data_IF_476726922964
#
_entry.id   IF_476726922964
#
_cell.length_a   1.000
_cell.length_b   1.000
_cell.length_c   1.000
_cell.angle_alpha   90.00
_cell.angle_beta   90.00
_cell.angle_gamma   90.00
#
_symmetry.space_group_name_H-M   'P 1'
#
loop_
_entity.id
_entity.type
_entity.pdbx_description
1 polymer ?
#
# COMPACT_ATOMS: atom_id res chain seq x y z
N UNK A 1 -16.44 30.77 25.06
CA UNK A 1 -16.96 30.27 23.78
C UNK A 1 -15.99 28.97 23.29
N UNK A 2 -16.47 27.82 23.90
CA UNK A 2 -15.52 26.62 23.45
C UNK A 2 -16.29 25.62 22.22
N UNK A 3 -15.78 26.51 21.12
CA UNK A 3 -16.25 25.07 20.22
C UNK A 3 -15.32 23.96 19.87
N UNK A 4 -16.48 23.07 20.40
CA UNK A 4 -16.68 21.74 20.55
C UNK A 4 -15.94 21.13 19.15
N UNK A 5 -14.95 20.92 18.82
CA UNK A 5 -14.68 20.02 17.82
C UNK A 5 -15.57 18.98 17.50
N UNK A 6 -16.67 18.55 16.86
CA UNK A 6 -17.02 17.60 16.72
C UNK A 6 -16.70 16.24 16.53
N UNK A 7 -16.81 15.31 17.44
CA UNK A 7 -15.71 14.32 17.58
C UNK A 7 -16.30 12.74 16.59
N UNK A 8 -17.43 13.57 15.61
CA UNK A 8 -18.07 12.35 14.37
C UNK A 8 -17.13 12.41 13.44
N UNK A 9 -15.94 13.07 12.90
CA UNK A 9 -15.28 12.66 11.87
C UNK A 9 -14.09 11.56 12.11
N UNK A 10 -14.09 10.98 12.62
CA UNK A 10 -13.29 9.84 13.23
C UNK A 10 -13.96 8.63 12.91
N UNK A 11 -14.79 8.28 12.80
CA UNK A 11 -15.77 6.99 12.21
C UNK A 11 -16.01 6.74 10.85
N UNK A 12 -15.15 7.48 9.72
CA UNK A 12 -15.03 6.84 8.63
C UNK A 12 -14.08 5.72 8.31
N UNK A 13 -14.22 4.48 9.04
CA UNK A 13 -13.54 3.29 8.34
C UNK A 13 -13.60 3.36 6.77
N UNK A 14 -12.62 3.85 6.46
CA UNK A 14 -12.84 3.93 4.85
C UNK A 14 -11.83 2.84 4.26
N UNK A 15 -12.74 1.81 4.29
CA UNK A 15 -13.64 0.41 3.49
C UNK A 15 -13.62 1.40 2.22
N UNK A 16 -12.54 0.80 1.72
CA UNK A 16 -12.56 0.81 0.08
C UNK A 16 -13.09 -0.72 -0.86
N UNK A 17 -14.07 -0.59 -0.88
CA UNK A 17 -14.35 -2.38 -1.74
C UNK A 17 -13.00 -2.11 -3.01
N UNK A 18 -13.06 -3.09 -3.04
CA UNK A 18 -11.49 -3.88 -3.72
C UNK A 18 -12.24 -4.93 -4.65
N UNK A 19 -12.72 -5.27 -5.48
CA UNK A 19 -13.23 -6.21 -6.22
C UNK A 19 -11.97 -7.09 -6.69
N UNK A 20 -11.98 -8.10 -5.88
CA UNK A 20 -11.29 -9.73 -6.67
C UNK A 20 -11.81 -10.49 -6.89
N UNK A 21 -11.79 -11.91 -7.49
CA UNK A 21 -12.58 -12.61 -8.00
C UNK A 21 -13.26 -13.25 -6.38
N UNK A 22 -12.78 -13.31 -5.22
CA UNK A 22 -13.61 -13.86 -4.09
C UNK A 22 -14.77 -12.95 -3.68
N UNK A 23 -15.22 -11.79 -4.13
CA UNK A 23 -15.80 -10.88 -3.31
C UNK A 23 -15.23 -9.19 -2.80
N UNK A 24 -16.13 -8.45 -2.57
CA UNK A 24 -15.66 -7.26 -2.20
C UNK A 24 -14.84 -7.17 -0.66
N UNK A 25 -13.45 -7.42 -0.54
CA UNK A 25 -12.99 -7.65 0.95
C UNK A 25 -12.93 -6.11 1.28
N UNK A 26 -13.53 -5.95 2.50
CA UNK A 26 -12.97 -4.35 3.04
C UNK A 26 -11.80 -3.66 3.11
N UNK A 27 -10.70 -3.05 2.20
CA UNK A 27 -9.50 -3.00 2.30
C UNK A 27 -9.52 -2.04 3.52
N UNK A 28 -8.93 -2.03 4.92
CA UNK A 28 -8.61 -1.09 5.61
C UNK A 28 -7.36 0.20 5.40
N UNK A 29 -7.76 1.06 4.82
CA UNK A 29 -7.25 2.02 4.11
C UNK A 29 -6.78 2.84 5.41
N UNK A 30 -6.91 2.81 6.37
CA UNK A 30 -6.32 3.77 7.53
C UNK A 30 -5.10 3.16 7.96
N UNK A 31 -5.61 1.81 8.03
CA UNK A 31 -4.48 1.02 8.96
C UNK A 31 -3.08 0.69 7.74
N UNK A 32 -3.30 0.55 6.25
CA UNK A 32 -2.19 0.17 5.45
C UNK A 32 -1.69 1.96 5.48
N UNK A 33 -1.93 3.23 5.81
CA UNK A 33 -1.60 3.90 5.58
C UNK A 33 -0.66 4.50 6.68
N UNK A 34 -1.05 3.92 7.74
CA UNK A 34 -0.32 3.83 9.04
C UNK A 34 0.81 3.04 8.66
N UNK A 35 0.77 2.18 8.99
CA UNK A 35 1.98 1.21 8.51
C UNK A 35 3.12 2.23 7.54
N UNK A 36 2.41 2.42 6.55
CA UNK A 36 3.80 2.87 5.60
C UNK A 36 3.95 4.46 5.96
N UNK A 37 3.08 5.10 7.16
CA UNK A 37 3.75 6.17 7.76
C UNK A 37 4.54 5.69 8.36
N UNK A 38 4.40 5.06 8.63
CA UNK A 38 5.40 4.35 10.41
C UNK A 38 6.89 3.74 9.84
N UNK A 39 6.89 3.25 8.88
CA UNK A 39 7.59 2.43 7.80
C UNK A 39 8.63 3.92 7.20
N UNK A 40 8.43 4.84 6.69
CA UNK A 40 8.23 5.69 5.56
C UNK A 40 9.19 7.38 7.27
N UNK A 41 9.05 6.85 7.94
CA UNK A 41 9.70 7.91 8.91
C UNK A 41 11.17 8.05 9.57
N UNK A 42 11.48 9.26 9.09
CA UNK A 42 13.02 9.29 9.54
C UNK A 42 13.09 8.75 10.48
N UNK A 43 14.80 7.94 10.64
CA UNK A 43 15.11 7.24 11.41
C UNK A 43 16.28 8.37 12.29
N UNK A 44 15.52 9.54 13.43
CA UNK A 44 17.21 9.98 14.23
C UNK A 44 18.82 9.71 13.88
N UNK A 45 19.08 10.37 13.90
CA UNK A 45 20.49 10.38 13.69
C UNK A 45 21.27 9.31 14.92
N UNK A 46 21.85 8.74 15.09
CA UNK A 46 22.44 7.85 15.88
C UNK A 46 21.45 7.38 16.75
N UNK A 47 20.16 6.66 16.38
CA UNK A 47 19.25 5.85 16.79
C UNK A 47 19.36 4.11 16.67
N UNK A 48 19.41 3.44 17.52
CA UNK A 48 19.71 2.48 17.12
C UNK A 48 18.72 1.08 16.30
N UNK A 49 18.73 0.73 15.39
CA UNK A 49 17.58 0.09 14.63
C UNK A 49 16.86 -1.09 15.12
N UNK A 50 15.99 -1.34 15.98
CA UNK A 50 15.52 -2.47 16.58
C UNK A 50 14.94 -3.49 15.44
N UNK A 51 15.83 -4.73 15.51
CA UNK A 51 15.71 -5.97 14.76
C UNK A 51 14.84 -6.71 14.68
N UNK A 52 13.26 -6.40 15.58
CA UNK A 52 12.43 -7.05 15.91
C UNK A 52 11.31 -6.36 15.14
N UNK A 53 11.24 -5.39 15.91
CA UNK A 53 10.24 -3.77 14.94
C UNK A 53 10.33 -4.17 13.30
N UNK A 54 11.92 -4.09 12.70
CA UNK A 54 11.70 -4.65 11.47
C UNK A 54 11.18 -5.54 10.93
N UNK A 55 11.75 -6.94 11.67
CA UNK A 55 10.50 -8.27 11.17
C UNK A 55 9.51 -7.80 11.04
N UNK A 56 8.81 -7.38 11.96
CA UNK A 56 7.46 -7.24 12.34
C UNK A 56 7.15 -6.27 11.18
N UNK A 57 7.53 -4.87 10.68
CA UNK A 57 7.57 -3.99 9.43
C UNK A 57 7.87 -5.12 8.25
N UNK A 58 8.47 -5.93 8.01
CA UNK A 58 8.65 -6.71 6.85
C UNK A 58 7.44 -7.42 6.56
N UNK A 59 7.20 -8.11 7.65
CA UNK A 59 5.72 -9.05 7.54
C UNK A 59 4.74 -8.22 7.23
N UNK A 60 4.20 -7.25 8.44
CA UNK A 60 3.35 -6.32 7.86
C UNK A 60 3.35 -5.55 6.18
N UNK A 61 4.24 -5.37 5.78
CA UNK A 61 4.75 -4.85 4.36
C UNK A 61 4.11 -5.77 3.10
N UNK A 62 4.97 -7.09 3.87
CA UNK A 62 4.32 -8.00 3.08
C UNK A 62 3.11 -8.62 2.25
N UNK A 63 2.33 -8.74 3.73
CA UNK A 63 0.70 -8.88 3.73
C UNK A 63 0.43 -7.87 2.94
N UNK A 64 0.67 -6.57 3.25
CA UNK A 64 -0.03 -5.56 2.25
C UNK A 64 0.29 -5.39 0.98
N UNK A 65 1.40 -5.97 0.34
CA UNK A 65 1.86 -6.09 -0.80
C UNK A 65 0.79 -7.27 -1.45
N UNK A 66 1.21 -8.51 -0.75
CA UNK A 66 0.02 -9.64 -1.49
C UNK A 66 -1.41 -9.43 -1.48
N UNK A 67 -1.84 -8.74 -0.59
CA UNK A 67 -3.20 -8.04 -1.15
C UNK A 67 -3.40 -7.12 -1.78
N UNK A 68 -2.62 -5.72 -2.16
CA UNK A 68 -2.93 -4.99 -2.78
C UNK A 68 -2.40 -5.01 -4.86
N UNK A 69 -1.42 -6.00 -4.78
CA UNK A 69 -0.65 -5.99 -5.72
C UNK A 69 -1.94 -6.87 -6.78
N UNK A 70 -2.60 -7.82 -6.99
CA UNK A 70 -3.30 -8.70 -7.61
C UNK A 70 -5.09 -7.73 -7.98
N UNK A 71 -5.00 -6.59 -6.88
CA UNK A 71 -5.81 -5.62 -7.19
C UNK A 71 -5.67 -4.47 -7.98
N UNK A 72 -4.34 -3.98 -7.88
CA UNK A 72 -4.25 -3.57 -8.75
C UNK A 72 -3.65 -3.54 -10.05
N UNK A 73 -3.14 -4.63 -10.27
CA UNK A 73 -2.98 -5.29 -11.88
C UNK A 73 -4.25 -5.67 -12.54
N UNK A 74 -5.49 -5.88 -11.73
CA UNK A 74 -6.79 -6.37 -12.16
C UNK A 74 -7.27 -4.74 -12.70
N UNK A 75 -7.25 -3.90 -11.78
CA UNK A 75 -7.59 -2.35 -11.89
C UNK A 75 -6.68 -1.85 -13.29
N UNK A 76 -5.46 -2.29 -13.18
CA UNK A 76 -4.63 -1.39 -14.37
C UNK A 76 -5.30 -2.21 -15.83
N UNK A 77 -5.29 -3.70 -15.57
CA UNK A 77 -6.13 -4.45 -16.82
C UNK A 77 -7.68 -3.54 -17.53
N UNK A 78 -7.98 -3.79 -16.58
CA UNK A 78 -9.57 -2.82 -17.00
C UNK A 78 -9.40 -1.99 -17.80
N UNK A 79 -8.84 -0.56 -16.85
CA UNK A 79 -8.49 0.61 -17.32
C UNK A 79 -7.35 0.70 -19.00
N UNK A 80 -6.68 0.09 -18.98
CA UNK A 80 -6.09 -0.17 -19.93
C UNK A 80 -6.65 -0.26 -21.41
N UNK A 81 -5.93 0.28 -22.47
CA UNK A 81 -6.59 0.33 -24.10
C UNK A 81 -6.30 -0.73 -24.64
N UNK A 82 -6.95 -1.35 -25.31
CA UNK A 82 -6.72 -2.19 -25.89
C UNK A 82 -5.57 -1.78 -26.87
N UNK A 83 -4.02 -3.07 -27.31
CA UNK A 83 -3.13 -2.85 -27.68
C UNK A 83 -2.04 -1.80 -27.84
N UNK A 84 -2.66 -0.90 -26.36
CA UNK A 84 -1.08 -0.46 -25.72
C UNK A 84 -0.23 -0.85 -25.00
N UNK A 85 0.99 -0.48 -24.75
CA UNK A 85 2.11 -1.49 -23.70
C UNK A 85 1.82 -1.11 -22.74
N UNK A 86 2.76 -1.82 -21.56
CA UNK A 86 2.55 -1.51 -19.96
C UNK A 86 2.82 -0.24 -19.51
N UNK A 87 3.48 0.23 -20.22
CA UNK A 87 3.18 1.86 -19.42
C UNK A 87 4.03 1.89 -18.30
N UNK A 88 3.93 3.04 -17.92
CA UNK A 88 5.16 3.28 -16.85
C UNK A 88 4.21 2.49 -15.41
N UNK A 89 3.03 2.61 -15.55
CA UNK A 89 2.43 1.64 -13.95
C UNK A 89 2.40 0.05 -14.14
N UNK A 90 2.49 -0.31 -15.40
CA UNK A 90 2.56 -1.95 -16.13
C UNK A 90 3.97 -2.24 -15.81
N UNK A 91 5.22 -1.18 -15.85
CA UNK A 91 6.60 -1.34 -15.59
C UNK A 91 6.32 -1.52 -14.32
N UNK A 92 5.90 -0.35 -13.01
CA UNK A 92 5.69 -0.54 -11.91
C UNK A 92 5.14 -1.63 -11.23
N UNK A 93 4.36 -1.99 -11.49
CA UNK A 93 3.71 -3.44 -11.70
C UNK A 93 4.53 -4.92 -11.57
N UNK A 94 5.00 -4.70 -12.45
CA UNK A 94 6.27 -6.08 -12.66
C UNK A 94 7.15 -5.89 -11.91
N UNK A 95 7.63 -4.33 -11.64
CA UNK A 95 8.92 -3.86 -10.52
C UNK A 95 8.20 -4.72 -9.12
N UNK A 96 7.87 -4.34 -8.20
CA UNK A 96 7.04 -5.01 -7.15
C UNK A 96 6.59 -6.39 -7.56
N UNK A 97 6.24 -7.06 -8.71
CA UNK A 97 5.55 -8.49 -8.39
C UNK A 97 7.16 -9.14 -8.48
N UNK A 98 8.19 -8.55 -9.27
CA UNK A 98 9.61 -9.25 -9.60
C UNK A 98 10.32 -9.57 -7.94
N UNK A 99 9.84 -7.56 -7.21
CA UNK A 99 10.72 -7.69 -6.26
C UNK A 99 10.35 -8.55 -5.14
N UNK A 100 8.77 -9.13 -5.16
CA UNK A 100 8.23 -9.88 -3.71
C UNK A 100 8.60 -11.53 -4.44
N UNK A 101 9.63 -11.87 -5.20
CA UNK A 101 10.32 -13.40 -5.76
C UNK A 101 11.64 -13.50 -4.96
N UNK A 102 11.87 -12.17 -4.29
CA UNK A 102 13.27 -12.45 -3.40
C UNK A 102 12.85 -11.87 -2.05
N UNK A 103 13.88 -12.82 -0.89
CA UNK A 103 13.60 -12.74 0.17
C UNK A 103 14.38 -11.69 1.14
N UNK A 104 13.80 -11.07 1.92
CA UNK A 104 14.20 -10.29 3.01
C UNK A 104 15.54 -10.43 3.29
N UNK A 105 16.18 -9.47 3.47
CA UNK A 105 17.10 -9.73 4.37
C UNK A 105 16.99 -9.71 6.16
N UNK A 106 17.46 -10.12 6.63
CA UNK A 106 17.88 -11.07 8.21
C UNK A 106 17.87 -9.67 8.78
N UNK A 107 16.98 -9.56 9.60
CA UNK A 107 17.39 -8.03 10.48
C UNK A 107 17.99 -8.45 11.51
N UNK A 108 18.81 -9.14 12.37
CA UNK A 108 19.49 -9.49 13.35
C UNK A 108 21.14 -9.09 12.38
N UNK A 109 20.67 -9.68 10.97
CA UNK A 109 22.61 -9.86 10.89
C UNK A 109 22.73 -8.42 10.02
N UNK A 110 21.68 -8.02 9.53
CA UNK A 110 21.73 -6.74 8.65
C UNK A 110 20.52 -5.68 8.31
N UNK A 111 20.32 -4.98 10.02
CA UNK A 111 19.43 -4.51 10.27
C UNK A 111 19.53 -3.36 9.05
N UNK A 112 20.74 -2.54 8.79
CA UNK A 112 20.41 -1.39 7.80
C UNK A 112 19.73 -1.65 6.51
N UNK A 113 20.28 -3.36 5.99
CA UNK A 113 19.75 -3.54 4.82
C UNK A 113 18.26 -4.10 4.71
N UNK A 114 17.91 -4.49 5.76
CA UNK A 114 16.57 -4.34 6.70
C UNK A 114 15.97 -3.45 6.54
N UNK A 115 16.25 -1.62 6.91
CA UNK A 115 15.64 -0.75 7.01
C UNK A 115 15.07 -0.61 5.44
N UNK A 116 16.15 -0.38 4.70
CA UNK A 116 16.05 0.24 3.33
C UNK A 116 14.82 -0.98 2.62
N UNK A 117 15.12 -1.98 2.94
CA UNK A 117 13.88 -2.97 2.18
C UNK A 117 12.43 -2.90 2.65
N UNK A 118 12.34 -2.32 4.22
CA UNK A 118 11.40 -1.86 4.69
C UNK A 118 10.50 -0.42 3.96
N UNK A 119 11.39 0.56 4.48
CA UNK A 119 10.68 1.66 3.42
C UNK A 119 10.75 1.32 1.72
N UNK A 120 11.64 0.89 0.96
CA UNK A 120 11.06 0.68 -0.08
C UNK A 120 10.07 -0.21 -0.98
N UNK A 121 9.57 -1.31 0.57
CA UNK A 121 8.41 -2.00 0.37
C UNK A 121 6.99 -1.21 0.81
N UNK A 122 7.51 -0.31 1.41
CA UNK A 122 6.49 0.87 1.71
C UNK A 122 6.04 2.03 0.65
N UNK A 123 7.11 2.28 -0.03
CA UNK A 123 6.77 2.69 -0.94
C UNK A 123 5.94 1.88 -1.97
N UNK A 124 6.33 0.81 -2.49
CA UNK A 124 5.21 -0.22 -3.05
C UNK A 124 4.11 -0.33 -2.59
N UNK A 125 4.28 -0.54 -1.37
CA UNK A 125 2.79 -0.69 -1.08
C UNK A 125 1.77 0.97 -1.28
N UNK A 126 2.31 2.07 -1.13
CA UNK A 126 2.05 3.11 -1.27
C UNK A 126 1.27 3.81 -2.54
N UNK A 127 2.36 2.91 -3.68
CA UNK A 127 1.78 2.91 -4.95
C UNK A 127 1.11 2.35 -5.88
N UNK A 128 0.84 1.25 -4.84
CA UNK A 128 -0.21 0.19 -4.70
C UNK A 128 -1.62 0.79 -4.60
N UNK A 129 -1.71 1.25 -3.34
CA UNK A 129 -2.54 1.60 -2.55
C UNK A 129 -3.34 2.95 -3.05
N UNK A 130 -2.00 3.95 -4.01
CA UNK A 130 -2.81 5.12 -5.02
C UNK A 130 -3.71 4.38 -5.89
N UNK A 131 -2.84 3.36 -6.66
CA UNK A 131 -3.78 2.69 -7.71
C UNK A 131 -5.08 2.32 -7.68
N UNK A 132 -5.21 1.70 -6.42
CA UNK A 132 -6.23 0.65 -5.77
C UNK A 132 -7.48 2.41 -5.78
N UNK A 133 -7.05 3.40 -5.05
CA UNK A 133 -7.87 4.17 -4.54
C UNK A 133 -8.22 5.29 -5.93
N UNK A 134 -7.27 5.61 -6.76
CA UNK A 134 -7.78 5.81 -7.98
C UNK A 134 -8.93 5.33 -9.01
N UNK A 135 -9.12 4.04 -8.86
CA UNK A 135 -10.12 3.52 -10.06
C UNK A 135 -11.36 3.78 -9.09
N UNK A 136 -11.31 4.07 -7.82
CA UNK A 136 -12.74 3.52 -6.70
C UNK A 136 -13.22 4.79 -7.05
N UNK A 137 -12.19 6.23 -7.27
CA UNK A 137 -13.11 7.54 -7.57
C UNK A 137 -13.69 7.40 -8.69
N UNK A 138 -12.70 6.77 -9.77
CA UNK A 138 -13.15 7.19 -11.00
C UNK A 138 -14.79 6.59 -11.30
N UNK A 139 -14.75 5.10 -10.52
CA UNK A 139 -16.66 4.04 -10.38
C UNK A 139 -17.52 5.25 -9.92
N UNK A 140 -17.03 5.37 -8.36
CA UNK A 140 -17.49 6.48 -7.96
C UNK A 140 -18.35 7.89 -8.95
N UNK A 141 -17.46 8.78 -9.51
CA UNK A 141 -18.13 9.59 -10.58
C UNK A 141 -19.23 9.11 -11.43
N UNK A 142 -18.53 7.93 -12.03
CA UNK A 142 -18.87 7.42 -13.20
C UNK A 142 -20.58 7.15 -12.72
N UNK A 143 -20.86 6.21 -11.55
CA UNK A 143 -22.77 6.30 -10.67
C UNK A 143 -23.22 7.39 -10.22
N UNK A 144 -22.66 8.21 -9.91
CA UNK A 144 -23.14 9.48 -9.72
C UNK A 144 -23.75 10.41 -11.05
N UNK A 145 -23.12 10.23 -12.04
CA UNK A 145 -23.19 10.52 -12.99
C UNK A 145 -24.29 10.10 -13.88
N UNK A 146 -24.89 9.35 -13.65
CA UNK A 146 -26.22 8.52 -14.24
C UNK A 146 -27.79 8.72 -12.95
#
# INVERSE_FOLDING_TARGET
MTTAISSAMLKQHAVAPADGPEGTAPLDVVAITRTVSAALRPVPDGATLNPRALADSITLLAGHIGLLLPIAECTHRLNRPAGAGPGLVGHGLAYVRRRTQYAPPNPADYPSCAYTWVQESARCVQQLLGLVLADNRERQHAAAAR
#
